data_IF_565003715321
#
_entry.id   IF_565003715321
#
_cell.length_a   1.000
_cell.length_b   1.000
_cell.length_c   1.000
_cell.angle_alpha   90.00
_cell.angle_beta   90.00
_cell.angle_gamma   90.00
#
_symmetry.space_group_name_H-M   'P 1'
#
loop_
_entity.id
_entity.type
_entity.pdbx_description
1 polymer ?
#
# COMPACT_ATOMS: atom_id res chain seq x y z
N UNK A 1 -13.89 -13.23 20.58
CA UNK A 1 -13.23 -13.18 21.02
C UNK A 1 -11.93 -11.89 20.49
N UNK A 2 -12.26 -11.15 21.13
CA UNK A 2 -10.60 -9.96 20.28
C UNK A 2 -9.58 -10.73 20.50
N UNK A 3 -9.21 -11.43 19.40
CA UNK A 3 -7.35 -11.75 19.78
C UNK A 3 -6.61 -10.60 19.47
N UNK A 4 -6.01 -10.07 20.84
CA UNK A 4 -4.98 -8.88 20.70
C UNK A 4 -4.04 -9.22 19.24
N UNK A 5 -3.83 -7.77 18.52
CA UNK A 5 -3.01 -8.17 17.25
C UNK A 5 -2.11 -8.48 17.30
N UNK A 6 -1.35 -9.34 16.99
CA UNK A 6 0.15 -9.34 17.05
C UNK A 6 0.79 -8.57 16.47
N UNK A 7 2.13 -7.98 16.78
CA UNK A 7 3.34 -7.73 16.12
C UNK A 7 2.94 -7.66 14.76
N UNK A 8 2.66 -8.16 13.83
CA UNK A 8 2.75 -8.51 12.70
C UNK A 8 1.41 -7.46 11.83
N UNK A 9 0.12 -7.72 12.93
CA UNK A 9 -0.81 -7.41 12.26
C UNK A 9 -0.94 -5.47 12.25
N UNK A 10 0.28 -5.19 13.05
CA UNK A 10 0.62 -3.54 13.16
C UNK A 10 1.11 -3.02 11.84
N UNK A 11 2.45 -3.98 11.40
CA UNK A 11 3.12 -3.85 10.09
C UNK A 11 2.52 -4.14 8.89
N UNK A 12 1.27 -5.16 8.76
CA UNK A 12 0.65 -5.24 8.01
C UNK A 12 -0.33 -4.06 7.50
N UNK A 13 -1.02 -3.56 8.71
CA UNK A 13 -1.84 -2.30 8.66
C UNK A 13 -1.10 -1.27 8.07
N UNK A 14 0.32 -0.71 8.25
CA UNK A 14 1.45 0.31 7.84
C UNK A 14 1.09 -0.05 6.64
N UNK A 15 1.71 -1.01 6.52
CA UNK A 15 2.15 -1.43 4.56
C UNK A 15 0.73 -0.85 3.88
N UNK A 16 -0.39 -1.62 4.30
CA UNK A 16 -1.71 -1.57 3.60
C UNK A 16 -2.28 -0.34 3.49
N UNK A 17 -2.00 0.49 4.47
CA UNK A 17 -2.29 1.70 4.50
C UNK A 17 -1.47 3.33 4.10
N UNK A 18 -0.04 2.34 3.40
CA UNK A 18 1.15 3.19 3.07
C UNK A 18 1.28 4.31 4.26
N UNK A 19 1.45 3.82 5.40
CA UNK A 19 1.48 4.59 7.04
C UNK A 19 0.48 5.18 7.31
N UNK A 20 -0.16 6.54 7.14
CA UNK A 20 -1.13 7.08 7.68
C UNK A 20 -2.05 7.39 6.76
N UNK A 21 -1.73 7.53 5.62
CA UNK A 21 -2.01 7.73 4.22
C UNK A 21 -3.90 7.52 4.12
N UNK A 22 -3.64 5.90 4.30
CA UNK A 22 -4.99 5.42 4.19
C UNK A 22 -6.24 6.19 4.99
N UNK A 23 -5.80 6.34 6.32
CA UNK A 23 -6.75 7.02 7.11
C UNK A 23 -6.70 8.58 6.80
N UNK A 24 -6.79 9.39 5.57
CA UNK A 24 -6.56 10.28 5.03
C UNK A 24 -8.55 10.24 4.99
N UNK A 25 -9.06 12.13 5.40
CA UNK A 25 -10.95 11.77 5.62
C UNK A 25 -10.85 12.24 3.80
N UNK A 26 -10.38 12.33 2.83
CA UNK A 26 -10.48 12.54 1.23
C UNK A 26 -9.97 11.81 0.28
N UNK A 27 -10.81 10.92 -0.29
CA UNK A 27 -9.97 10.54 -1.37
C UNK A 27 -8.72 9.91 -1.16
N UNK A 28 -8.07 8.77 0.03
CA UNK A 28 -6.55 8.69 0.48
C UNK A 28 -6.33 7.93 -0.42
N UNK A 29 -6.64 7.18 -1.98
CA UNK A 29 -5.89 6.40 -2.75
C UNK A 29 -5.32 7.58 -3.55
N UNK A 30 -5.85 8.62 -3.86
CA UNK A 30 -5.50 9.98 -4.49
C UNK A 30 -3.77 9.99 -3.97
N UNK A 31 -4.11 10.19 -2.81
CA UNK A 31 -2.65 10.72 -1.61
C UNK A 31 -1.76 9.28 -1.94
N UNK A 32 -2.37 7.83 -1.94
CA UNK A 32 -1.42 6.82 -2.56
C UNK A 32 -1.18 7.00 -3.88
N UNK A 33 -1.58 7.15 -4.60
CA UNK A 33 -0.86 7.60 -6.10
C UNK A 33 0.11 8.91 -5.93
N UNK A 34 -0.28 10.02 -5.39
CA UNK A 34 0.94 11.20 -5.11
C UNK A 34 2.15 10.51 -4.53
N UNK A 35 1.80 9.48 -3.67
CA UNK A 35 3.49 8.99 -2.87
C UNK A 35 4.04 8.27 -3.57
N UNK A 36 3.46 7.51 -4.82
CA UNK A 36 4.26 6.48 -6.11
C UNK A 36 4.46 7.28 -6.73
N UNK A 37 4.22 8.50 -7.19
CA UNK A 37 4.74 9.55 -8.36
C UNK A 37 5.91 10.34 -7.12
N UNK A 38 5.45 10.78 -6.48
CA UNK A 38 6.61 10.90 -5.67
C UNK A 38 7.73 10.59 -5.36
N UNK A 39 7.93 8.92 -5.49
CA UNK A 39 9.18 7.90 -4.90
C UNK A 39 9.89 8.18 -6.46
N UNK A 40 9.04 7.74 -7.70
CA UNK A 40 9.19 7.58 -8.70
C UNK A 40 10.41 8.81 -9.04
N UNK A 41 10.01 10.42 -8.96
CA UNK A 41 10.32 11.44 -9.27
C UNK A 41 11.54 11.81 -8.25
N UNK A 42 11.85 11.23 -7.26
CA UNK A 42 12.79 11.82 -6.38
C UNK A 42 13.40 10.21 -6.33
N UNK A 43 14.05 9.22 -6.38
CA UNK A 43 14.52 8.13 -6.60
C UNK A 43 15.19 7.80 -7.83
N UNK A 44 14.12 8.41 -9.07
CA UNK A 44 14.75 8.58 -10.54
C UNK A 44 15.80 6.77 -10.96
N UNK A 45 14.68 5.78 -10.54
CA UNK A 45 15.60 4.64 -10.68
C UNK A 45 15.70 4.30 -12.00
N UNK A 46 16.71 3.81 -12.31
CA UNK A 46 16.92 2.84 -13.88
C UNK A 46 16.00 2.00 -14.16
N UNK A 47 15.67 1.77 -15.16
CA UNK A 47 14.49 0.98 -15.93
C UNK A 47 14.78 -0.43 -15.02
N UNK A 48 15.75 -1.32 -14.81
CA UNK A 48 16.17 -2.25 -14.37
C UNK A 48 15.40 -2.36 -12.69
N UNK A 49 15.27 -0.99 -11.83
CA UNK A 49 15.61 -1.33 -10.77
C UNK A 49 13.98 -1.03 -10.42
N UNK A 50 13.64 0.33 -11.29
CA UNK A 50 11.62 0.30 -11.21
C UNK A 50 11.24 -0.86 -11.22
N UNK A 51 11.76 -1.72 -12.92
CA UNK A 51 10.78 -3.19 -12.55
C UNK A 51 10.69 -4.02 -11.42
N UNK A 52 12.47 -4.02 -11.12
CA UNK A 52 12.60 -4.88 -9.68
C UNK A 52 11.41 -4.53 -8.46
N UNK A 53 11.13 -2.97 -8.28
CA UNK A 53 10.81 -2.33 -7.52
C UNK A 53 9.05 -2.89 -7.45
N UNK A 54 8.88 -2.34 -8.92
CA UNK A 54 7.45 -2.87 -9.22
C UNK A 54 7.16 -4.36 -8.91
N UNK A 55 7.31 -5.67 -9.36
CA UNK A 55 7.12 -6.45 -9.59
C UNK A 55 7.77 -6.81 -7.89
N UNK A 56 8.74 -6.44 -7.36
CA UNK A 56 8.49 -7.19 -5.62
C UNK A 56 7.20 -6.14 -5.23
N UNK A 57 6.89 -4.86 -5.05
CA UNK A 57 5.83 -4.16 -4.67
C UNK A 57 4.17 -5.27 -4.89
N UNK A 58 4.24 -5.49 -6.35
CA UNK A 58 2.85 -6.29 -6.10
C UNK A 58 2.69 -7.57 -5.45
N UNK A 59 3.20 -8.46 -5.12
CA UNK A 59 2.78 -9.52 -3.98
C UNK A 59 2.82 -8.97 -2.72
N UNK A 60 3.95 -7.81 -2.54
CA UNK A 60 3.43 -7.09 -0.69
C UNK A 60 2.03 -6.62 -0.25
N UNK A 61 1.89 -6.04 -1.76
CA UNK A 61 0.63 -5.23 -2.09
C UNK A 61 -0.42 -6.05 -1.38
N UNK A 62 -0.81 -7.09 -2.59
CA UNK A 62 -1.58 -8.19 -2.21
C UNK A 62 -1.90 -8.79 -1.09
N UNK A 63 -0.32 -9.49 -0.20
CA UNK A 63 -0.60 -10.17 1.17
C UNK A 63 -1.12 -8.85 2.02
N UNK A 64 -0.48 -7.75 1.71
CA UNK A 64 -0.81 -6.76 3.05
C UNK A 64 -2.33 -6.43 2.84
N UNK A 65 -3.01 -6.08 1.83
CA UNK A 65 -4.32 -5.76 1.44
C UNK A 65 -5.17 -6.62 1.91
N UNK A 66 -5.39 -7.79 1.75
CA UNK A 66 -5.76 -9.33 2.01
C UNK A 66 -5.91 -9.40 3.75
N UNK A 67 -4.72 -9.61 3.70
CA UNK A 67 -4.91 -9.31 5.69
C UNK A 67 -5.45 -8.23 6.23
N UNK A 68 -5.12 -6.51 5.38
CA UNK A 68 -5.26 -5.51 6.39
C UNK A 68 -7.39 -5.93 5.77
N UNK A 69 -7.75 -6.62 5.39
CA UNK A 69 -9.51 -6.71 5.07
C UNK A 69 -9.84 -7.16 6.17
N UNK A 70 -8.89 -8.46 6.50
CA UNK A 70 -9.94 -9.21 7.66
C UNK A 70 -9.49 -8.22 9.05
N UNK A 71 -8.16 -7.72 9.23
CA UNK A 71 -7.84 -6.86 10.46
C UNK A 71 -8.58 -5.30 10.21
N UNK A 72 -9.13 -5.10 9.51
CA UNK A 72 -9.86 -3.75 9.39
C UNK A 72 -11.71 -3.84 9.50
N UNK A 73 -11.84 -5.80 9.35
CA UNK A 73 -13.39 -5.72 9.05
C UNK A 73 -13.91 -5.59 8.08
N UNK A 74 -13.58 -4.96 7.03
CA UNK A 74 -14.02 -3.91 6.09
C UNK A 74 -13.62 -4.87 4.75
N UNK A 75 -14.46 -5.00 3.79
CA UNK A 75 -14.38 -5.59 2.40
C UNK A 75 -13.76 -4.37 1.79
N UNK A 76 -12.96 -4.22 0.70
CA UNK A 76 -12.86 -3.30 -0.06
C UNK A 76 -12.64 -1.84 1.01
N UNK A 77 -11.80 -1.99 2.01
CA UNK A 77 -11.69 -0.58 3.03
C UNK A 77 -10.98 0.53 2.31
N UNK A 78 -11.22 1.26 2.15
CA UNK A 78 -10.78 2.72 1.49
C UNK A 78 -9.29 3.07 1.90
N UNK A 79 -9.24 2.13 2.70
CA UNK A 79 -8.21 2.27 4.25
C UNK A 79 -6.16 2.11 3.76
N UNK A 80 -7.17 0.58 2.62
CA UNK A 80 -6.11 0.02 1.83
C UNK A 80 -5.49 1.23 0.75
N UNK A 81 -4.47 1.58 0.83
CA UNK A 81 -3.96 2.39 -0.47
C UNK A 81 -2.74 1.95 -1.33
N UNK A 82 -2.09 0.83 -0.21
CA UNK A 82 -0.62 -0.17 -1.12
C UNK A 82 -1.29 -0.40 -2.67
N UNK A 83 -2.50 -0.69 -3.12
CA UNK A 83 -3.04 -1.11 -4.46
C UNK A 83 -2.82 -0.22 -5.31
N UNK A 84 -3.23 1.11 -5.16
CA UNK A 84 -2.58 2.60 -6.10
C UNK A 84 -1.46 3.12 -5.88
N UNK A 85 -0.82 2.70 -5.35
CA UNK A 85 0.40 2.86 -5.13
C UNK A 85 1.69 1.95 -5.80
N UNK A 86 0.70 0.57 -5.86
CA UNK A 86 1.52 -0.06 -6.92
C UNK A 86 0.52 0.04 -8.33
N UNK A 87 -0.44 0.40 -8.62
CA UNK A 87 -0.82 0.43 -9.90
C UNK A 87 -0.44 1.93 -10.35
N UNK A 88 0.11 2.74 -9.90
CA UNK A 88 1.44 3.64 -10.33
C UNK A 88 2.84 3.37 -10.33
N UNK A 89 2.95 2.78 -10.08
CA UNK A 89 4.78 1.98 -10.44
C UNK A 89 4.66 1.22 -11.33
N UNK A 90 2.98 0.43 -11.34
CA UNK A 90 2.96 -0.16 -12.63
C UNK A 90 2.70 0.73 -14.12
N UNK A 91 2.44 1.76 -13.77
CA UNK A 91 1.47 2.32 -15.24
C UNK A 91 2.94 3.17 -15.74
N UNK A 92 3.75 3.51 -14.53
CA UNK A 92 5.10 4.21 -15.43
C UNK A 92 6.45 3.79 -15.96
#
# INVERSE_FOLDING_TARGET
>A
MLLMPFPMDSVVKFVATLGFIGYLPFAPGTFGTIIGLLVIIILKPSVYLHVLLTLSMIPVGIITSHRAEMLLQENDSRRIVIDEFCGYLLSV
#
